data_IF_808368859792
#
_entry.id   IF_808368859792
#
_cell.length_a   1.000
_cell.length_b   1.000
_cell.length_c   1.000
_cell.angle_alpha   90.00
_cell.angle_beta   90.00
_cell.angle_gamma   90.00
#
_symmetry.space_group_name_H-M   'P 1'
#
loop_
_entity.id
_entity.type
_entity.pdbx_description
1 polymer ?
#
# COMPACT_ATOMS: atom_id res chain seq x y z
N UNK A 1 16.05 -14.41 -0.18
CA UNK A 1 16.41 -13.59 0.56
C UNK A 1 16.06 -12.19 -0.39
N UNK A 2 15.14 -11.01 -0.50
CA UNK A 2 15.01 -9.28 -0.85
C UNK A 2 15.73 -8.78 -0.73
N UNK A 3 16.38 -7.68 -1.43
CA UNK A 3 17.07 -6.80 -1.21
C UNK A 3 16.47 -5.98 -0.88
N UNK A 4 16.25 -4.77 -0.12
CA UNK A 4 15.29 -2.97 0.22
C UNK A 4 15.48 -3.09 -1.07
N UNK A 5 16.33 -2.51 -2.24
CA UNK A 5 15.82 -1.88 -3.50
C UNK A 5 14.65 -2.55 -4.31
N UNK A 6 15.20 -4.20 -4.60
CA UNK A 6 14.17 -4.84 -5.05
C UNK A 6 12.91 -4.85 -4.24
N UNK A 7 12.63 -4.98 -3.09
CA UNK A 7 11.31 -5.20 -2.23
C UNK A 7 10.59 -3.69 -2.65
N UNK A 8 11.14 -2.57 -2.59
CA UNK A 8 10.82 -0.99 -3.63
C UNK A 8 10.11 -0.63 -4.54
N UNK A 9 11.20 -1.57 -5.93
CA UNK A 9 10.68 -1.44 -7.03
C UNK A 9 9.14 -1.97 -7.04
N UNK A 10 9.35 -3.43 -6.96
CA UNK A 10 8.27 -4.39 -6.69
C UNK A 10 6.84 -3.75 -6.15
N UNK A 11 6.87 -3.14 -4.70
CA UNK A 11 5.85 -2.59 -4.57
C UNK A 11 5.58 -1.53 -5.64
N UNK A 12 6.00 -0.01 -6.27
CA UNK A 12 5.79 0.39 -6.67
C UNK A 12 5.26 -0.23 -8.01
N UNK A 13 5.37 -1.24 -8.82
CA UNK A 13 5.29 -2.06 -9.72
C UNK A 13 3.61 -2.35 -9.22
N UNK A 14 3.32 -2.61 -8.18
CA UNK A 14 2.60 -3.46 -7.73
C UNK A 14 1.32 -2.47 -7.67
N UNK A 15 1.79 -1.48 -6.95
CA UNK A 15 0.99 0.03 -7.09
C UNK A 15 0.28 0.60 -8.14
N UNK A 16 1.35 0.33 -9.08
CA UNK A 16 1.55 1.19 -10.61
C UNK A 16 0.13 0.16 -10.90
N UNK A 17 0.41 -1.46 -10.91
CA UNK A 17 -0.65 -1.91 -11.87
C UNK A 17 -1.71 -2.00 -11.23
N UNK A 18 -2.12 -1.90 -9.84
CA UNK A 18 -3.38 -1.22 -9.33
C UNK A 18 -4.23 -0.20 -9.52
N UNK A 19 -2.99 1.11 -9.57
CA UNK A 19 -3.63 2.14 -10.71
C UNK A 19 -3.93 2.23 -11.84
N UNK A 20 -3.18 1.09 -12.49
CA UNK A 20 -3.75 0.97 -13.82
C UNK A 20 -5.53 -0.06 -14.05
N UNK A 21 -5.25 -0.07 -13.18
CA UNK A 21 -7.15 -1.05 -12.95
C UNK A 21 -7.99 -0.15 -13.06
N UNK A 22 -8.29 1.11 -12.42
CA UNK A 22 -8.57 2.32 -12.37
C UNK A 22 -8.68 3.36 -13.34
N UNK A 23 -10.13 4.38 -13.45
CA UNK A 23 -10.28 4.85 -14.64
C UNK A 23 -9.18 6.24 -14.84
N UNK A 24 -8.89 6.38 -15.89
CA UNK A 24 -7.71 7.37 -15.99
C UNK A 24 -8.17 8.77 -15.35
N UNK A 25 -6.99 9.49 -14.87
CA UNK A 25 -7.26 10.78 -13.63
C UNK A 25 -7.42 10.82 -12.51
N UNK A 26 -7.14 8.83 -12.08
CA UNK A 26 -6.71 8.55 -10.52
C UNK A 26 -5.16 8.97 -10.02
N UNK A 27 -5.27 8.94 -9.28
CA UNK A 27 -3.79 9.15 -8.44
C UNK A 27 -3.79 8.30 -7.22
N UNK A 28 -2.26 7.98 -6.82
CA UNK A 28 -1.92 7.51 -5.51
C UNK A 28 -1.33 8.88 -4.66
N UNK A 29 -2.04 9.50 -3.41
CA UNK A 29 -0.93 10.21 -2.79
C UNK A 29 -1.23 10.22 -1.55
N UNK A 30 -0.01 10.52 -0.95
CA UNK A 30 -0.28 10.79 0.62
C UNK A 30 -1.21 12.37 1.15
N UNK A 31 -1.53 13.20 0.62
CA UNK A 31 -2.05 14.06 0.57
C UNK A 31 -3.48 14.30 0.16
N UNK A 32 -4.68 14.42 0.44
CA UNK A 32 -5.92 14.92 -0.20
C UNK A 32 -6.16 16.34 0.08
N UNK A 33 -5.97 17.05 -1.27
CA UNK A 33 -6.14 18.68 -0.66
C UNK A 33 -7.72 19.10 -0.22
N UNK A 34 -8.84 18.00 -0.21
CA UNK A 34 -9.86 18.48 0.37
C UNK A 34 -10.01 18.12 1.75
N UNK A 35 -8.91 17.56 2.50
CA UNK A 35 -8.38 17.10 3.95
C UNK A 35 -6.64 17.28 4.21
N UNK A 36 -6.53 18.62 4.22
CA UNK A 36 -5.16 19.52 4.05
C UNK A 36 -4.72 19.03 5.54
N UNK A 37 -5.37 18.29 6.57
CA UNK A 37 -5.22 17.65 7.55
C UNK A 37 -4.69 16.59 8.25
N UNK A 38 -5.16 15.72 7.10
CA UNK A 38 -4.91 14.09 7.01
C UNK A 38 -4.20 13.44 6.01
N UNK A 39 -2.78 13.37 6.07
CA UNK A 39 -1.61 13.20 6.08
C UNK A 39 -1.38 11.92 5.98
N UNK A 40 -1.22 10.74 5.04
CA UNK A 40 -1.19 9.18 5.35
C UNK A 40 0.44 9.47 5.02
N UNK A 41 1.05 8.10 4.92
CA UNK A 41 2.18 8.45 4.76
C UNK A 41 2.68 6.65 4.89
N UNK A 42 4.19 6.57 4.77
CA UNK A 42 4.64 5.39 4.87
C UNK A 42 5.63 5.11 6.44
N UNK A 43 5.54 3.79 6.82
CA UNK A 43 6.34 3.35 8.11
C UNK A 43 7.31 1.99 7.87
N UNK A 44 8.16 2.28 8.09
CA UNK A 44 9.07 1.14 8.22
C UNK A 44 8.82 0.53 9.66
N UNK A 45 9.09 -0.97 9.87
CA UNK A 45 8.63 -1.58 10.86
C UNK A 45 9.84 -2.44 11.02
N UNK A 46 11.11 -2.92 12.12
CA UNK A 46 11.81 -3.43 12.19
C UNK A 46 11.35 -4.66 12.94
N UNK A 47 11.63 -5.80 12.01
CA UNK A 47 11.22 -6.67 12.68
C UNK A 47 12.08 -7.91 13.66
N UNK A 48 13.10 -7.36 14.18
CA UNK A 48 14.12 -7.69 15.15
C UNK A 48 13.46 -6.46 16.34
N UNK A 49 12.85 -7.40 17.02
CA UNK A 49 12.65 -7.01 18.54
C UNK A 49 13.68 -7.21 19.34
N UNK A 50 14.52 -8.02 19.84
CA UNK A 50 15.04 -8.62 20.54
C UNK A 50 16.71 -8.87 20.67
N UNK A 51 17.57 -8.07 19.90
CA UNK A 51 18.64 -8.10 20.19
C UNK A 51 19.62 -8.14 21.51
N UNK A 52 19.94 -9.34 22.05
CA UNK A 52 20.42 -9.11 23.56
C UNK A 52 21.74 -8.55 23.81
N UNK A 53 21.56 -7.64 24.46
CA UNK A 53 22.60 -6.83 24.92
C UNK A 53 24.20 -7.00 25.12
N UNK A 54 24.65 -7.09 24.03
CA UNK A 54 26.19 -7.69 24.08
C UNK A 54 26.68 -7.98 22.89
N UNK A 55 26.15 -8.50 21.57
CA UNK A 55 26.68 -9.31 20.96
C UNK A 55 26.26 -7.79 19.59
N UNK A 56 27.11 -8.25 18.60
CA UNK A 56 27.37 -7.74 17.09
C UNK A 56 26.03 -8.05 16.33
N UNK A 57 25.19 -6.59 16.22
CA UNK A 57 24.49 -6.30 15.45
C UNK A 57 24.25 -7.55 14.28
N UNK A 58 23.60 -8.44 13.78
CA UNK A 58 23.26 -8.94 12.98
C UNK A 58 22.33 -8.11 11.85
N UNK A 59 22.23 -9.07 10.51
CA UNK A 59 21.59 -8.52 9.57
C UNK A 59 20.11 -7.73 10.02
N UNK A 60 19.43 -6.59 10.16
CA UNK A 60 18.43 -6.00 10.55
C UNK A 60 17.52 -6.30 9.37
N UNK A 61 16.22 -6.95 9.58
CA UNK A 61 15.19 -7.09 8.95
C UNK A 61 14.11 -6.35 8.86
N UNK A 62 13.12 -6.08 7.81
CA UNK A 62 12.42 -4.60 8.12
C UNK A 62 11.46 -5.23 7.17
N UNK A 63 9.83 -4.72 7.63
CA UNK A 63 8.77 -4.57 6.46
C UNK A 63 8.70 -3.16 6.20
N UNK A 64 8.20 -2.87 5.15
CA UNK A 64 7.99 -1.55 4.57
C UNK A 64 6.12 -1.68 4.54
N UNK A 65 5.59 -0.44 5.14
CA UNK A 65 3.94 -0.23 5.08
C UNK A 65 3.93 1.15 4.98
N UNK A 66 2.84 1.62 3.20
CA UNK A 66 2.48 2.56 2.90
C UNK A 66 0.78 3.03 3.31
N UNK A 67 0.37 3.84 3.43
CA UNK A 67 -1.24 4.47 2.67
C UNK A 67 -1.12 5.44 2.01
N UNK A 68 -2.04 5.80 0.57
CA UNK A 68 -2.27 6.49 -0.05
C UNK A 68 -3.80 6.70 -0.04
N UNK A 69 -4.39 7.69 -0.42
CA UNK A 69 -5.09 8.55 -0.53
C UNK A 69 -5.90 8.23 -2.18
N UNK A 70 -6.74 7.33 -2.67
CA UNK A 70 -7.22 7.16 -3.94
C UNK A 70 -7.90 8.82 -4.46
N UNK A 71 -7.01 9.50 -5.10
CA UNK A 71 -7.54 11.06 -5.86
C UNK A 71 -8.23 10.72 -7.42
N UNK A 72 -8.90 11.48 -7.99
CA UNK A 72 -9.57 11.45 -8.69
C UNK A 72 -10.88 10.83 -9.14
N UNK A 73 -11.01 10.30 -7.70
CA UNK A 73 -12.84 10.20 -8.14
C UNK A 73 -13.75 10.76 -6.80
N UNK A 74 -15.09 10.89 -6.93
CA UNK A 74 -15.91 11.89 -6.44
C UNK A 74 -16.01 11.06 -5.01
N UNK A 75 -15.92 11.20 -3.76
CA UNK A 75 -16.10 11.06 -2.17
C UNK A 75 -17.83 10.46 -1.96
N UNK A 76 -18.64 11.02 -2.63
CA UNK A 76 -19.84 10.28 -2.78
C UNK A 76 -20.31 9.12 -3.22
N UNK A 77 -19.42 9.20 -4.33
CA UNK A 77 -19.29 7.05 -5.16
C UNK A 77 -18.46 6.48 -4.96
N UNK A 78 -17.56 6.07 -3.99
CA UNK A 78 -16.33 5.26 -3.82
C UNK A 78 -17.08 3.86 -4.08
N UNK A 79 -18.01 3.32 -4.04
CA UNK A 79 -18.24 2.09 -3.67
C UNK A 79 -17.90 1.11 -5.16
N UNK A 80 -18.03 1.66 -6.30
CA UNK A 80 -17.75 1.08 -7.91
C UNK A 80 -15.81 0.94 -7.16
N UNK A 81 -15.46 1.88 -6.80
CA UNK A 81 -13.36 1.77 -6.98
C UNK A 81 -13.22 0.92 -5.55
N UNK A 82 -13.84 0.31 -4.97
CA UNK A 82 -14.09 -0.85 -3.94
C UNK A 82 -14.41 -2.14 -4.89
N UNK A 83 -14.98 -2.25 -5.70
CA UNK A 83 -15.16 -3.16 -6.42
C UNK A 83 -14.41 -3.29 -7.94
N UNK A 84 -13.79 -2.17 -8.28
CA UNK A 84 -12.54 -2.22 -9.37
C UNK A 84 -11.52 -3.09 -8.88
N UNK A 85 -11.00 -2.16 -7.60
CA UNK A 85 -9.52 -3.32 -6.84
C UNK A 85 -9.82 -4.97 -6.37
N UNK A 86 -11.19 -4.99 -6.40
CA UNK A 86 -11.33 -6.58 -5.69
C UNK A 86 -11.55 -6.94 -7.27
N UNK A 87 -11.80 -6.70 -8.37
CA UNK A 87 -12.13 -7.59 -9.26
C UNK A 87 -10.61 -7.74 -10.11
N UNK A 88 -9.64 -6.77 -9.75
CA UNK A 88 -8.54 -6.64 -10.11
C UNK A 88 -7.37 -7.69 -9.69
N UNK A 89 -7.49 -7.98 -8.47
CA UNK A 89 -6.80 -8.77 -7.19
C UNK A 89 -7.37 -10.13 -7.44
N UNK A 90 -8.90 -10.14 -7.93
CA UNK A 90 -9.58 -11.49 -8.31
C UNK A 90 -9.15 -12.23 -9.77
N UNK A 91 -9.11 -10.93 -10.88
CA UNK A 91 -8.54 -11.08 -12.27
C UNK A 91 -6.74 -11.78 -11.98
N UNK A 92 -6.29 -11.39 -11.46
CA UNK A 92 -4.65 -11.72 -10.75
C UNK A 92 -4.51 -13.25 -10.40
N UNK A 93 -5.66 -13.78 -9.53
CA UNK A 93 -5.87 -14.80 -9.06
C UNK A 93 -5.35 -14.62 -7.23
N UNK A 94 -5.44 -13.74 -6.86
CA UNK A 94 -5.06 -13.58 -5.41
C UNK A 94 -6.23 -13.29 -4.42
N UNK A 95 -5.86 -14.14 -3.66
CA UNK A 95 -7.13 -14.45 -2.22
C UNK A 95 -7.48 -13.16 -1.88
N UNK A 96 -8.86 -12.85 -2.00
CA UNK A 96 -9.61 -11.40 -1.54
C UNK A 96 -10.39 -11.94 0.05
N UNK A 97 -10.40 -10.76 1.04
CA UNK A 97 -10.47 -10.84 1.88
C UNK A 97 -11.31 -9.53 1.89
N UNK A 98 -13.06 -9.54 2.20
CA UNK A 98 -13.93 -8.43 2.19
C UNK A 98 -14.75 -8.28 3.37
N UNK A 99 -14.89 -7.11 3.71
CA UNK A 99 -15.78 -6.33 4.97
C UNK A 99 -16.69 -5.48 4.04
N UNK A 100 -18.25 -5.68 3.91
CA UNK A 100 -19.48 -5.45 3.26
C UNK A 100 -20.00 -4.02 4.57
N UNK A 101 -19.89 -4.12 5.00
CA UNK A 101 -20.25 -3.40 6.03
C UNK A 101 -20.04 -2.05 6.10
N UNK A 102 -20.45 -1.07 6.18
CA UNK A 102 -19.80 0.59 6.18
C UNK A 102 -18.97 0.67 6.90
N UNK A 103 -17.77 1.42 6.83
CA UNK A 103 -17.25 1.39 6.10
C UNK A 103 -16.31 0.38 5.21
N UNK A 104 -16.96 0.43 3.78
CA UNK A 104 -16.15 -1.15 3.21
C UNK A 104 -14.56 -0.85 2.95
N UNK A 105 -14.45 -2.71 2.90
CA UNK A 105 -13.36 -2.45 3.29
C UNK A 105 -12.60 -4.10 2.15
N UNK A 106 -11.60 -4.08 1.55
CA UNK A 106 -11.16 -5.59 1.12
C UNK A 106 -9.83 -5.61 1.08
N UNK A 107 -9.25 -6.60 1.35
CA UNK A 107 -7.34 -7.29 1.21
C UNK A 107 -7.58 -8.16 0.48
N UNK A 108 -6.02 -7.96 -0.33
CA UNK A 108 -5.51 -9.42 -1.06
C UNK A 108 -4.28 -9.35 -0.83
N UNK A 109 -3.32 -10.27 -1.18
CA UNK A 109 -1.94 -11.37 -0.93
C UNK A 109 -1.95 -10.98 -2.23
N UNK A 110 -0.65 -10.71 -2.49
CA UNK A 110 0.07 -11.35 -3.81
C UNK A 110 0.82 -12.55 -3.22
N UNK A 111 0.87 -13.66 -4.13
CA UNK A 111 1.86 -14.73 -4.15
C UNK A 111 3.75 -14.34 -3.24
N UNK A 112 3.98 -13.44 -3.98
CA UNK A 112 5.22 -12.96 -3.60
C UNK A 112 5.37 -12.11 -2.43
N UNK A 113 4.30 -11.97 -1.67
CA UNK A 113 4.55 -11.96 0.00
C UNK A 113 3.97 -10.42 0.22
N UNK A 114 3.62 -9.65 -0.73
CA UNK A 114 2.95 -8.10 -0.54
C UNK A 114 1.27 -8.39 0.29
N UNK A 115 1.21 -7.27 0.58
CA UNK A 115 -0.48 -7.27 1.39
C UNK A 115 -0.64 -5.83 0.64
N UNK A 116 -2.15 -5.90 -0.32
CA UNK A 116 -2.95 -4.62 -0.39
C UNK A 116 -4.30 -4.93 0.66
N UNK A 117 -4.54 -3.08 0.87
CA UNK A 117 -5.78 -3.26 1.56
C UNK A 117 -6.27 -1.90 0.77
N UNK A 118 -8.04 -2.27 0.65
CA UNK A 118 -8.24 -1.30 0.39
C UNK A 118 -9.82 -0.43 1.40
N UNK A 119 -9.41 0.61 1.48
CA UNK A 119 -10.61 1.04 2.74
C UNK A 119 -11.20 2.21 2.67
N UNK A 120 -12.56 2.48 2.86
CA UNK A 120 -13.36 3.56 2.38
C UNK A 120 -13.36 4.29 4.07
N UNK A 121 -13.50 5.40 4.04
CA UNK A 121 -13.86 6.29 4.99
C UNK A 121 -15.11 6.26 5.14
N UNK A 122 -15.78 6.72 6.43
CA UNK A 122 -17.43 7.60 6.77
C UNK A 122 -17.21 8.44 6.17
N UNK A 123 -16.48 9.64 5.62
CA UNK A 123 -16.51 10.57 4.83
C UNK A 123 -16.57 10.18 3.17
N UNK A 124 -16.43 8.94 3.03
CA UNK A 124 -16.36 8.97 1.10
C UNK A 124 -15.07 8.97 0.64
N UNK A 125 -13.87 9.17 1.32
CA UNK A 125 -12.71 9.19 0.75
C UNK A 125 -12.52 7.41 0.64
N UNK A 126 -11.43 7.22 -0.51
CA UNK A 126 -10.46 6.05 -0.39
C UNK A 126 -9.41 6.12 -0.10
N UNK A 127 -8.52 4.78 0.73
CA UNK A 127 -7.42 4.81 0.85
C UNK A 127 -6.78 3.31 0.32
N UNK A 128 -5.31 3.61 -0.36
CA UNK A 128 -4.86 2.04 -0.44
C UNK A 128 -3.89 1.91 -0.02
N UNK A 129 -3.35 1.40 1.21
CA UNK A 129 -2.14 0.39 2.11
C UNK A 129 -1.80 -0.83 0.79
N UNK A 130 -0.14 -0.58 1.05
CA UNK A 130 0.72 -1.63 0.56
C UNK A 130 1.39 -2.07 2.07
N UNK A 131 1.68 -3.14 2.35
CA UNK A 131 2.59 -3.95 3.29
C UNK A 131 3.05 -4.67 2.27
N UNK A 132 4.80 -4.77 2.55
CA UNK A 132 5.73 -5.44 1.93
C UNK A 132 6.39 -6.64 2.77
N UNK A 133 6.86 -7.23 2.46
CA UNK A 133 7.63 -8.81 2.82
C UNK A 133 8.58 -8.27 3.76
N UNK A 134 9.37 -9.01 4.40
CA UNK A 134 10.61 -9.09 4.97
C UNK A 134 11.27 -8.79 4.17
N UNK A 135 12.62 -7.84 4.35
CA UNK A 135 13.59 -7.46 3.49
C UNK A 135 14.73 -7.07 4.46
N UNK A 136 15.82 -7.64 4.04
CA UNK A 136 17.27 -6.87 4.72
C UNK A 136 17.47 -5.46 4.37
N UNK A 137 17.34 -4.77 5.86
CA UNK A 137 17.55 -3.38 5.96
C UNK A 137 19.15 -3.02 5.91
N UNK A 138 19.15 -2.03 4.65
CA UNK A 138 20.64 -1.72 4.34
C UNK A 138 20.62 0.11 4.66
N UNK A 139 19.77 0.38 4.17
CA UNK A 139 19.37 2.05 4.77
C UNK A 139 17.81 2.21 4.84
N UNK A 140 17.80 2.89 6.37
CA UNK A 140 16.66 3.65 6.22
C UNK A 140 15.94 4.27 5.50
N UNK A 141 17.19 5.38 5.61
CA UNK A 141 16.81 6.25 4.33
C UNK A 141 16.13 6.23 3.04
N UNK A 142 16.64 4.88 2.43
CA UNK A 142 16.19 4.70 1.18
C UNK A 142 15.39 3.62 1.41
N UNK A 143 14.58 3.05 2.24
CA UNK A 143 13.20 2.26 2.57
C UNK A 143 12.20 3.68 2.55
N UNK A 144 11.92 4.21 1.19
CA UNK A 144 10.69 4.70 1.05
C UNK A 144 10.16 4.22 -0.09
N UNK A 145 9.09 4.13 0.13
CA UNK A 145 7.58 4.56 -1.31
C UNK A 145 7.93 5.99 -1.79
N UNK A 146 7.35 6.44 -3.19
CA UNK A 146 6.95 7.67 -3.57
C UNK A 146 5.85 8.51 -2.50
N UNK A 147 6.11 9.68 -2.24
CA UNK A 147 4.94 10.09 -1.48
C UNK A 147 3.46 10.17 -2.59
N UNK A 148 3.63 9.90 -3.81
CA UNK A 148 2.71 10.22 -5.27
C UNK A 148 2.99 9.49 -6.25
N UNK A 149 1.94 8.98 -6.67
CA UNK A 149 1.92 7.73 -7.96
C UNK A 149 0.72 8.76 -8.90
N UNK A 150 0.80 8.76 -9.84
CA UNK A 150 -0.10 9.44 -11.28
C UNK A 150 -0.49 8.30 -11.84
N UNK A 151 -1.62 8.23 -12.49
CA UNK A 151 -2.09 6.78 -13.18
C UNK A 151 -1.19 6.92 -14.85
N UNK A 152 -1.03 5.25 -14.91
CA UNK A 152 0.17 5.05 -16.16
C UNK A 152 -0.95 5.68 -17.26
N UNK A 153 -0.54 6.41 -18.66
CA UNK A 153 -0.65 6.83 -19.50
C UNK A 153 -0.90 5.59 -20.75
#
# INVERSE_FOLDING_TARGET
MKTQAITVATAVEHLTAQLASLPPGTALDIRDPRLPTATLGSNLSRSDWDDPPGEEPGPVFAALSARYWVLGMDPTDTDPYVDLFKAAWQGLGWPVEEHEDLPRSAYARTPDGYHFGVIQSLSGHLSLSVNTPDFLLVSAAEARLPDRLDHPA
#
